data_IF_670917906366
#
_entry.id   IF_670917906366
#
_cell.length_a   1.000
_cell.length_b   1.000
_cell.length_c   1.000
_cell.angle_alpha   90.00
_cell.angle_beta   90.00
_cell.angle_gamma   90.00
#
_symmetry.space_group_name_H-M   'P 1'
#
loop_
_entity.id
_entity.type
_entity.pdbx_description
1 polymer ?
#
# COMPACT_ATOMS: atom_id res chain seq x y z
N UNK A 1 -22.40 -15.45 14.79
CA UNK A 1 -21.90 -16.29 13.53
C UNK A 1 -20.11 -16.79 14.06
N UNK A 2 -20.05 -17.77 14.52
CA UNK A 2 -18.87 -18.33 15.79
C UNK A 2 -17.67 -17.39 14.94
N UNK A 3 -17.44 -17.32 12.95
CA UNK A 3 -16.23 -16.61 12.50
C UNK A 3 -16.43 -14.96 12.67
N UNK A 4 -17.11 -14.13 13.48
CA UNK A 4 -17.19 -12.97 13.59
C UNK A 4 -15.91 -12.53 14.60
N UNK A 5 -15.57 -12.93 15.74
CA UNK A 5 -13.85 -12.54 16.10
C UNK A 5 -12.96 -12.66 15.35
N UNK A 6 -12.52 -13.49 14.36
CA UNK A 6 -11.42 -13.62 13.59
C UNK A 6 -11.84 -12.40 12.06
N UNK A 7 -13.40 -12.03 11.64
CA UNK A 7 -13.16 -11.52 11.03
C UNK A 7 -13.07 -9.90 11.95
N UNK A 8 -13.34 -9.36 13.09
CA UNK A 8 -12.80 -8.46 13.68
C UNK A 8 -11.14 -8.49 14.12
N UNK A 9 -10.18 -9.90 14.17
CA UNK A 9 -8.90 -9.88 14.29
C UNK A 9 -8.55 -9.71 12.63
N UNK A 10 -9.00 -10.12 11.72
CA UNK A 10 -8.27 -9.61 10.36
C UNK A 10 -8.55 -8.25 10.20
N UNK A 11 -9.26 -7.81 10.39
CA UNK A 11 -9.66 -5.82 9.95
C UNK A 11 -8.73 -5.05 10.88
N UNK A 12 -8.41 -5.64 12.45
CA UNK A 12 -7.16 -4.82 12.66
C UNK A 12 -6.17 -5.21 12.56
N UNK A 13 -5.89 -6.54 12.64
CA UNK A 13 -4.78 -6.65 12.37
C UNK A 13 -3.90 -6.46 10.94
N UNK A 14 -5.45 -6.17 9.77
CA UNK A 14 -4.64 -6.86 8.44
C UNK A 14 -3.79 -7.83 8.13
N UNK A 15 -4.37 -8.74 9.17
CA UNK A 15 -3.42 -10.37 8.24
C UNK A 15 -4.67 -11.10 8.29
N UNK A 16 -4.51 -12.04 7.30
CA UNK A 16 -5.66 -13.24 6.69
C UNK A 16 -5.41 -14.33 7.91
N UNK A 17 -6.65 -14.70 8.44
CA UNK A 17 -6.71 -16.01 9.31
C UNK A 17 -7.30 -17.00 8.41
N UNK A 18 -6.77 -18.37 9.41
CA UNK A 18 -7.32 -19.03 8.58
C UNK A 18 -7.16 -20.07 9.34
N UNK A 19 -8.61 -20.59 9.67
CA UNK A 19 -9.68 -21.44 10.46
C UNK A 19 -9.70 -23.00 10.52
N UNK A 20 -9.03 -24.01 10.84
CA UNK A 20 -9.01 -25.08 10.52
C UNK A 20 -10.05 -25.60 11.36
N UNK A 21 -11.53 -26.27 10.40
CA UNK A 21 -12.44 -26.90 11.06
C UNK A 21 -12.25 -28.02 11.68
N UNK A 22 -13.38 -28.85 12.65
CA UNK A 22 -13.61 -30.46 12.52
C UNK A 22 -13.95 -30.69 10.74
N UNK A 23 -13.54 -31.95 10.21
CA UNK A 23 -14.04 -32.26 9.01
C UNK A 23 -13.50 -31.83 7.73
N UNK A 24 -12.11 -31.37 7.91
CA UNK A 24 -11.14 -31.49 6.68
C UNK A 24 -11.54 -29.70 6.00
N UNK A 25 -12.48 -28.83 6.48
CA UNK A 25 -13.26 -28.07 6.44
C UNK A 25 -12.20 -26.81 6.29
N UNK A 26 -11.71 -25.70 5.62
CA UNK A 26 -10.80 -24.75 6.08
C UNK A 26 -11.74 -23.61 5.35
N UNK A 27 -11.62 -22.72 6.70
CA UNK A 27 -12.01 -21.48 6.55
C UNK A 27 -11.20 -20.45 6.65
N UNK A 28 -10.76 -19.29 5.21
CA UNK A 28 -10.01 -18.27 5.06
C UNK A 28 -10.47 -17.08 5.44
N UNK A 29 -10.13 -16.12 6.12
CA UNK A 29 -10.86 -15.02 6.20
C UNK A 29 -9.61 -13.71 5.98
N UNK A 30 -9.84 -13.44 4.77
CA UNK A 30 -8.84 -12.17 4.05
C UNK A 30 -9.09 -10.99 4.23
N UNK A 31 -8.55 -9.78 4.87
CA UNK A 31 -9.39 -8.35 5.02
C UNK A 31 -8.81 -7.84 3.52
N UNK A 32 -9.98 -6.97 3.03
CA UNK A 32 -9.22 -6.28 1.96
C UNK A 32 -9.46 -5.02 2.35
N UNK A 33 -8.65 -3.43 2.29
CA UNK A 33 -8.33 -2.02 2.87
C UNK A 33 -9.10 -1.51 1.19
N UNK A 34 -9.49 -0.14 1.59
CA UNK A 34 -9.22 0.20 0.42
C UNK A 34 -7.76 0.91 -0.09
N UNK A 35 -7.85 1.34 -1.43
CA UNK A 35 -6.74 1.75 -1.92
C UNK A 35 -5.63 2.68 -0.88
N UNK A 36 -4.60 2.83 -1.15
CA UNK A 36 -4.26 4.19 0.00
C UNK A 36 -4.03 5.26 -1.25
N UNK A 37 -4.25 6.72 -0.88
CA UNK A 37 -4.64 7.56 -1.69
C UNK A 37 -3.19 8.44 -1.03
N UNK A 38 -2.66 8.97 -2.69
CA UNK A 38 -1.39 10.10 -1.74
C UNK A 38 -2.16 11.06 -2.42
N UNK A 39 -2.24 11.99 -1.50
CA UNK A 39 -2.62 13.78 -2.32
C UNK A 39 -1.64 14.65 -2.30
N UNK A 40 -1.54 14.93 -3.37
CA UNK A 40 -0.12 16.50 -3.44
C UNK A 40 -0.38 17.27 -3.90
N UNK A 41 -0.26 18.01 -2.48
CA UNK A 41 -0.03 19.75 -2.54
C UNK A 41 0.93 19.97 -3.70
N UNK A 42 0.62 20.77 -4.64
CA UNK A 42 1.53 21.52 -5.11
C UNK A 42 1.91 20.34 -6.70
N UNK A 43 2.21 20.52 -7.59
CA UNK A 43 2.71 20.52 -9.08
C UNK A 43 3.55 20.63 -9.35
N UNK A 44 5.09 20.80 -8.39
CA UNK A 44 5.73 21.25 -8.61
C UNK A 44 6.97 20.34 -9.07
N UNK A 45 8.72 20.25 -9.33
CA UNK A 45 9.34 19.60 -9.51
C UNK A 45 9.52 18.70 -8.39
N UNK A 46 9.22 18.63 -7.69
CA UNK A 46 9.35 17.30 -6.58
C UNK A 46 7.95 16.48 -7.06
N UNK A 47 6.87 17.15 -7.30
CA UNK A 47 6.03 16.46 -7.60
C UNK A 47 5.93 15.39 -8.24
N UNK A 48 6.73 15.29 -9.83
CA UNK A 48 6.83 14.50 -10.82
C UNK A 48 7.47 13.47 -10.66
N UNK A 49 8.80 13.25 -10.35
CA UNK A 49 8.85 12.09 -9.58
C UNK A 49 8.07 11.33 -8.31
N UNK A 50 7.79 12.08 -7.28
CA UNK A 50 6.53 11.67 -6.40
C UNK A 50 5.45 10.66 -7.09
N UNK A 51 5.26 11.30 -7.54
CA UNK A 51 3.71 10.79 -8.55
C UNK A 51 3.96 9.36 -9.01
N UNK A 52 5.41 9.25 -9.98
CA UNK A 52 5.84 8.07 -10.67
C UNK A 52 5.94 7.60 -9.62
N UNK A 53 7.08 7.36 -9.08
CA UNK A 53 7.10 6.59 -7.79
C UNK A 53 6.10 5.72 -6.94
N UNK A 54 4.80 7.02 -6.37
CA UNK A 54 3.94 6.78 -5.56
C UNK A 54 2.72 5.72 -6.67
N UNK A 55 2.75 5.89 -8.02
CA UNK A 55 1.43 5.22 -8.51
C UNK A 55 2.49 3.63 -8.86
N UNK A 56 3.97 3.21 -8.86
CA UNK A 56 4.55 2.37 -9.11
C UNK A 56 4.27 1.41 -7.59
N UNK A 57 4.13 2.33 -6.33
CA UNK A 57 4.15 1.57 -5.18
C UNK A 57 2.65 1.35 -4.73
N UNK A 58 1.75 1.55 -6.33
CA UNK A 58 0.15 0.97 -5.61
C UNK A 58 -0.16 2.31 -4.89
N UNK A 59 -0.23 3.38 -4.77
CA UNK A 59 -0.97 4.64 -4.21
C UNK A 59 -2.13 4.72 -5.44
N UNK A 60 -3.31 5.35 -5.11
CA UNK A 60 -3.88 6.41 -6.14
C UNK A 60 -3.66 7.42 -6.02
N UNK A 61 -2.90 8.07 -6.81
CA UNK A 61 -2.41 9.61 -6.41
C UNK A 61 -3.35 10.69 -7.09
N UNK A 62 -3.35 12.04 -6.36
CA UNK A 62 -4.16 13.03 -7.05
C UNK A 62 -3.38 13.91 -6.62
N UNK A 63 -2.84 14.38 -7.62
CA UNK A 63 -2.03 15.89 -7.65
C UNK A 63 -2.87 17.42 -7.84
N UNK A 64 -2.85 18.02 -7.12
CA UNK A 64 -3.44 19.26 -6.83
C UNK A 64 -2.17 20.80 -6.99
N UNK A 65 -2.63 21.47 -8.22
CA UNK A 65 -1.99 23.01 -8.20
C UNK A 65 -2.67 23.67 -8.69
N UNK A 66 -2.58 25.71 -8.42
CA UNK A 66 -3.22 26.38 -8.46
C UNK A 66 -3.26 26.68 -10.14
N UNK A 67 -2.21 26.39 -11.12
CA UNK A 67 -1.36 26.23 -12.17
C UNK A 67 -1.61 25.71 -13.48
N UNK A 68 -2.81 25.92 -14.16
CA UNK A 68 -2.81 24.90 -15.28
C UNK A 68 -1.58 24.33 -15.80
N UNK A 69 -0.42 24.99 -16.02
CA UNK A 69 0.75 24.71 -16.79
C UNK A 69 1.43 23.46 -15.61
N UNK A 70 1.23 23.19 -14.43
CA UNK A 70 1.45 22.73 -13.47
C UNK A 70 0.47 21.55 -12.80
N UNK A 71 -0.33 21.87 -12.79
CA UNK A 71 -1.72 20.89 -13.25
C UNK A 71 -2.49 20.57 -14.27
N UNK A 72 -1.91 19.63 -15.17
CA UNK A 72 -2.23 18.79 -16.28
C UNK A 72 -2.05 17.14 -16.67
N UNK A 73 -2.64 16.71 -17.28
CA UNK A 73 -2.31 15.33 -17.15
C UNK A 73 -1.36 14.70 -18.01
N UNK A 74 -1.07 15.77 -19.01
CA UNK A 74 0.38 15.55 -19.52
C UNK A 74 1.65 15.66 -18.25
N UNK A 75 1.54 16.20 -17.67
CA UNK A 75 2.75 16.22 -16.64
C UNK A 75 2.73 15.25 -15.94
N UNK A 76 1.70 14.85 -15.35
CA UNK A 76 1.34 13.63 -14.71
C UNK A 76 0.60 12.22 -15.30
N UNK A 77 0.89 11.58 -16.28
CA UNK A 77 0.48 10.49 -16.62
C UNK A 77 -0.10 9.66 -15.75
N UNK A 78 0.83 9.09 -14.57
CA UNK A 78 0.71 8.35 -13.45
C UNK A 78 -0.49 8.53 -12.63
N UNK A 79 -0.68 9.96 -12.15
CA UNK A 79 -1.55 10.59 -11.59
C UNK A 79 -3.57 9.86 -11.68
N UNK A 80 -4.15 9.60 -11.00
CA UNK A 80 -5.45 9.35 -11.38
C UNK A 80 -6.24 10.00 -11.81
N UNK A 81 -5.79 11.50 -10.75
CA UNK A 81 -6.72 12.63 -10.87
C UNK A 81 -5.76 13.91 -11.32
N UNK A 82 -5.71 14.52 -11.33
CA UNK A 82 -5.14 16.47 -11.21
C UNK A 82 -6.25 17.70 -11.78
N UNK A 83 -5.94 17.99 -10.20
CA UNK A 83 -6.99 19.09 -10.08
C UNK A 83 -5.89 20.06 -10.29
N UNK A 84 -6.99 21.49 -11.11
CA UNK A 84 -6.38 22.62 -11.29
C UNK A 84 -7.07 23.36 -10.60
N UNK A 85 -7.10 23.81 -9.34
CA UNK A 85 -7.79 24.69 -8.72
C UNK A 85 -6.64 25.25 -7.15
N UNK A 86 -7.32 26.21 -7.00
CA UNK A 86 -6.67 27.35 -5.50
C UNK A 86 -6.47 26.27 -4.48
N UNK A 87 -5.33 26.43 -3.50
CA UNK A 87 -5.31 25.49 -2.26
C UNK A 87 -6.58 25.83 -1.41
N UNK A 88 -7.29 26.70 -1.32
CA UNK A 88 -8.62 26.90 -0.27
C UNK A 88 -9.64 26.33 -0.69
N UNK A 89 -9.79 26.17 -2.17
CA UNK A 89 -10.96 25.42 -2.25
C UNK A 89 -11.01 24.01 -3.34
N UNK A 90 -9.62 23.46 -3.51
CA UNK A 90 -9.32 21.83 -3.96
C UNK A 90 -10.13 21.38 -3.15
N UNK A 91 -9.98 21.34 -1.49
CA UNK A 91 -10.04 20.47 -0.25
C UNK A 91 -11.85 20.05 -0.31
N UNK A 92 -12.72 20.89 -1.70
CA UNK A 92 -14.19 20.44 -1.54
C UNK A 92 -14.45 19.71 -2.92
N UNK A 93 -13.25 19.23 -3.88
CA UNK A 93 -13.07 18.43 -4.76
C UNK A 93 -12.52 16.89 -3.87
N UNK A 94 -11.43 17.08 -2.73
CA UNK A 94 -11.31 15.95 -2.35
C UNK A 94 -11.93 15.13 -1.21
N UNK A 95 -11.45 13.67 -1.03
CA UNK A 95 -12.11 12.82 -0.43
C UNK A 95 -10.98 12.31 0.56
N UNK A 96 -11.11 12.12 1.98
CA UNK A 96 -10.36 12.19 2.91
C UNK A 96 -11.21 10.97 4.27
N UNK A 97 -10.15 9.79 4.26
CA UNK A 97 -10.31 8.97 5.39
C UNK A 97 -9.26 8.55 5.96
N UNK A 98 -9.09 7.31 6.51
CA UNK A 98 -7.90 6.78 7.47
C UNK A 98 -6.83 6.31 6.67
N UNK A 99 -7.15 6.12 5.21
CA UNK A 99 -6.56 5.71 4.30
C UNK A 99 -5.45 6.84 3.04
N UNK A 100 -5.60 7.82 3.64
CA UNK A 100 -5.22 9.06 2.65
C UNK A 100 -3.88 9.26 3.68
N UNK A 101 -2.98 9.87 2.89
CA UNK A 101 -1.47 10.28 2.78
C UNK A 101 -1.63 11.85 2.15
N UNK A 102 -1.23 12.80 2.57
CA UNK A 102 -0.97 14.14 1.76
C UNK A 102 0.68 14.76 1.96
N UNK A 103 0.87 14.71 1.17
CA UNK A 103 2.51 16.06 0.90
C UNK A 103 1.81 17.42 0.26
N UNK A 104 2.51 17.68 1.31
CA UNK A 104 2.13 19.44 0.70
C UNK A 104 3.77 19.89 0.33
N UNK A 105 3.87 20.17 -0.85
CA UNK A 105 5.21 20.65 -1.57
C UNK A 105 4.95 22.14 -2.29
N UNK A 106 4.19 22.81 -1.84
CA UNK A 106 3.60 23.83 -2.58
C UNK A 106 5.19 24.61 -2.84
N UNK A 107 4.87 25.73 -3.75
CA UNK A 107 5.82 26.72 -3.83
C UNK A 107 5.98 27.74 -3.41
N UNK A 108 5.21 27.78 -1.59
CA UNK A 108 5.28 29.42 -0.58
C UNK A 108 4.17 28.94 0.80
N UNK A 109 5.05 29.84 1.43
CA UNK A 109 4.79 30.02 2.96
C UNK A 109 2.87 30.01 2.96
N UNK A 110 2.13 30.64 2.02
CA UNK A 110 0.76 31.45 2.24
C UNK A 110 0.22 29.94 1.74
N UNK A 111 0.63 29.31 0.94
CA UNK A 111 -0.03 28.47 0.26
C UNK A 111 0.09 27.03 1.17
N UNK A 112 1.60 26.58 1.69
CA UNK A 112 1.38 25.62 3.03
C UNK A 112 0.59 25.99 3.71
N UNK A 113 0.19 27.31 4.56
CA UNK A 113 -0.61 27.49 5.77
C UNK A 113 -1.94 26.94 5.49
N UNK A 114 -2.65 27.57 4.11
CA UNK A 114 -3.57 27.38 3.20
C UNK A 114 -3.96 25.52 3.65
N UNK A 115 -3.14 25.00 2.78
CA UNK A 115 -2.91 23.58 2.88
C UNK A 115 -3.12 23.04 3.99
N UNK A 116 -2.02 23.24 5.66
CA UNK A 116 -1.70 22.61 6.66
C UNK A 116 -3.22 23.16 7.76
N UNK A 117 -4.29 24.31 7.48
CA UNK A 117 -5.31 24.79 7.74
C UNK A 117 -6.18 24.19 7.78
N UNK A 118 -6.37 23.02 6.59
CA UNK A 118 -7.59 22.13 6.17
C UNK A 118 -6.93 21.06 6.22
N UNK A 119 -5.79 20.73 6.08
CA UNK A 119 -5.30 19.07 6.14
C UNK A 119 -5.38 18.64 7.82
N UNK A 120 -5.46 19.71 8.51
CA UNK A 120 -5.58 19.25 10.32
C UNK A 120 -6.55 19.56 10.62
N UNK A 121 -7.89 19.17 9.84
CA UNK A 121 -8.97 19.32 10.36
C UNK A 121 -9.70 17.78 9.46
N UNK A 122 -9.05 17.50 8.86
CA UNK A 122 -9.39 15.98 8.03
C UNK A 122 -8.92 14.82 8.79
N UNK A 123 -9.35 13.79 8.54
CA UNK A 123 -8.59 12.49 8.93
C UNK A 123 -7.66 12.15 7.84
N UNK A 124 -6.52 11.64 8.29
CA UNK A 124 -5.38 10.93 7.19
C UNK A 124 -4.78 10.05 8.05
N UNK A 125 -4.27 9.40 7.38
CA UNK A 125 -3.15 8.24 7.94
C UNK A 125 -1.88 9.15 8.03
N UNK A 126 -1.68 9.56 7.24
CA UNK A 126 0.18 10.34 6.99
C UNK A 126 -0.37 12.08 6.54
N UNK A 127 0.69 12.39 7.26
CA UNK A 127 0.38 14.28 6.74
C UNK A 127 1.84 14.55 7.09
N UNK A 128 2.95 15.39 5.56
CA UNK A 128 4.09 15.53 5.85
C UNK A 128 4.21 17.10 4.79
N UNK A 129 5.23 18.15 5.24
CA UNK A 129 4.98 19.41 4.60
C UNK A 129 6.59 19.53 4.66
N UNK A 130 7.00 19.86 3.11
CA UNK A 130 8.05 20.01 2.93
C UNK A 130 8.46 21.62 3.75
N UNK A 131 9.89 21.72 4.53
CA UNK A 131 10.14 22.92 4.38
C UNK A 131 11.31 22.72 5.44
N UNK A 132 12.04 24.18 5.81
CA UNK A 132 13.24 24.13 6.42
C UNK A 132 12.81 24.22 7.92
N UNK A 133 13.35 23.51 9.43
CA UNK A 133 13.15 23.33 10.75
C UNK A 133 12.90 24.66 10.87
N UNK A 134 13.41 26.16 10.73
CA UNK A 134 12.56 26.93 11.12
C UNK A 134 11.21 27.27 10.78
N UNK A 135 11.30 26.82 9.26
CA UNK A 135 9.87 27.86 8.49
C UNK A 135 8.96 26.37 9.41
N UNK A 136 9.20 25.87 9.55
CA UNK A 136 8.14 24.70 10.28
C UNK A 136 7.54 24.98 11.82
N UNK A 137 8.80 25.35 12.25
CA UNK A 137 8.35 25.64 13.45
C UNK A 137 7.71 27.18 13.43
N UNK A 138 8.25 28.13 12.64
CA UNK A 138 6.58 29.27 12.67
C UNK A 138 5.60 28.81 12.23
N UNK A 139 5.41 28.02 11.58
CA UNK A 139 3.84 27.61 10.82
C UNK A 139 3.27 26.76 11.82
N UNK A 140 3.61 25.86 12.66
CA UNK A 140 3.26 25.24 14.17
C UNK A 140 3.08 25.92 15.17
N UNK A 141 3.73 27.16 15.36
CA UNK A 141 3.02 28.07 16.49
C UNK A 141 2.10 28.98 15.95
N UNK A 142 1.99 29.45 14.56
CA UNK A 142 1.25 30.25 14.03
C UNK A 142 -0.15 29.46 14.29
N UNK A 143 -0.22 28.12 13.83
CA UNK A 143 -1.40 27.37 14.03
C UNK A 143 -1.89 27.30 15.64
N UNK A 144 -1.00 26.99 16.52
CA UNK A 144 -1.50 26.96 17.84
C UNK A 144 -2.00 27.84 18.01
N UNK A 145 -1.38 29.44 17.59
CA UNK A 145 -2.16 30.44 18.45
C UNK A 145 -3.66 30.67 17.57
N UNK A 146 -4.03 30.08 16.21
CA UNK A 146 -5.02 29.97 16.11
C UNK A 146 -6.28 28.67 16.38
N UNK A 147 -5.55 28.22 17.08
CA UNK A 147 -6.49 27.45 18.42
C UNK A 147 -6.57 26.41 17.90
N UNK A 148 -5.90 25.67 16.72
CA UNK A 148 -5.16 24.01 16.23
C UNK A 148 -4.56 22.97 17.41
N UNK A 149 -4.99 22.09 17.42
CA UNK A 149 -4.84 21.08 18.77
C UNK A 149 -3.40 20.35 18.84
N UNK A 150 -2.53 20.64 19.79
CA UNK A 150 -1.31 20.41 19.75
C UNK A 150 -0.98 18.70 19.07
N UNK A 151 -1.61 18.11 19.53
CA UNK A 151 -1.43 16.84 19.28
C UNK A 151 -1.54 16.62 17.78
N UNK A 152 -2.73 17.36 16.60
CA UNK A 152 -2.40 16.94 16.07
C UNK A 152 -1.32 17.70 14.77
N UNK A 153 -0.83 18.70 15.90
CA UNK A 153 -0.20 19.14 15.22
C UNK A 153 1.49 18.54 15.35
N UNK A 154 1.52 17.76 16.34
CA UNK A 154 2.68 16.91 16.53
C UNK A 154 2.80 15.60 15.65
N UNK A 155 1.78 15.33 15.36
CA UNK A 155 1.59 14.13 13.88
C UNK A 155 2.11 14.60 12.69
N UNK A 156 2.19 15.70 12.35
CA UNK A 156 2.51 16.11 11.61
C UNK A 156 4.59 16.06 10.97
N UNK A 157 4.30 15.45 9.69
CA UNK A 157 5.94 15.37 9.56
C UNK A 157 6.24 16.18 8.98
N UNK A 158 7.17 17.34 9.52
CA UNK A 158 7.67 18.67 8.91
C UNK A 158 8.69 18.82 9.46
N UNK A 159 10.19 18.88 9.02
CA UNK A 159 10.13 18.71 7.13
C UNK A 159 10.12 17.58 7.18
N UNK A 160 9.06 16.89 6.07
CA UNK A 160 8.78 15.92 5.28
C UNK A 160 10.21 15.56 4.71
N UNK A 161 9.77 13.76 4.50
CA UNK A 161 11.09 13.15 3.91
C UNK A 161 11.94 12.05 5.21
N UNK A 162 12.69 11.30 4.58
CA UNK A 162 14.16 10.94 5.36
C UNK A 162 15.61 11.55 4.98
N UNK A 163 15.88 11.22 6.53
CA UNK A 163 17.46 12.18 5.87
C UNK A 163 18.34 11.35 5.61
N UNK A 164 18.25 11.43 4.15
CA UNK A 164 19.13 10.63 3.43
C UNK A 164 20.23 11.89 2.81
N UNK A 165 20.23 12.61 2.64
CA UNK A 165 20.98 14.11 2.54
C UNK A 165 20.47 14.25 1.14
N UNK A 166 19.14 13.70 0.57
CA UNK A 166 18.80 14.60 -0.63
C UNK A 166 18.75 16.01 -1.17
N UNK A 167 19.50 16.48 -2.23
CA UNK A 167 19.10 17.56 -2.61
C UNK A 167 18.49 18.05 -3.97
N UNK A 168 18.59 16.49 -4.91
CA UNK A 168 17.97 17.06 -6.19
C UNK A 168 16.76 16.66 -6.33
N UNK A 169 14.98 17.40 -7.02
CA UNK A 169 14.22 16.73 -6.80
C UNK A 169 13.93 15.36 -6.54
N UNK A 170 14.26 14.60 -7.57
CA UNK A 170 14.11 13.06 -7.80
C UNK A 170 14.59 12.52 -5.96
N UNK A 171 15.76 13.00 -5.29
CA UNK A 171 16.12 12.66 -4.07
C UNK A 171 15.28 13.00 -2.69
N UNK A 172 14.52 13.96 -3.29
CA UNK A 172 13.90 14.77 -2.16
C UNK A 172 12.40 13.81 -2.66
N UNK A 173 12.00 13.23 -3.85
CA UNK A 173 10.68 12.67 -3.96
C UNK A 173 10.89 11.08 -3.06
N UNK A 174 12.10 10.44 -3.72
CA UNK A 174 12.96 9.64 -2.39
C UNK A 174 12.54 9.55 -1.71
N UNK A 175 13.22 10.28 -0.82
CA UNK A 175 13.29 11.05 0.44
C UNK A 175 11.40 10.58 1.59
N UNK A 176 10.71 11.38 0.36
CA UNK A 176 9.51 11.60 0.77
C UNK A 176 8.66 10.07 0.72
N UNK A 177 8.71 9.83 -0.51
CA UNK A 177 8.43 8.25 -0.38
C UNK A 177 8.77 7.27 0.57
N UNK A 178 9.86 7.23 0.91
CA UNK A 178 10.32 6.24 1.89
C UNK A 178 9.68 6.68 3.12
N UNK A 179 9.63 7.86 3.50
CA UNK A 179 8.78 8.13 4.80
C UNK A 179 7.46 7.55 4.87
N UNK A 180 7.00 8.14 3.74
CA UNK A 180 5.37 7.47 3.64
C UNK A 180 5.16 6.02 3.61
N UNK A 181 6.04 5.39 2.90
CA UNK A 181 6.20 3.97 3.11
C UNK A 181 6.43 3.08 4.44
N UNK A 182 7.34 3.81 4.92
CA UNK A 182 7.65 3.95 6.48
C UNK A 182 6.24 3.57 7.01
N UNK A 183 5.85 4.95 6.87
CA UNK A 183 4.08 4.73 7.61
C UNK A 183 3.39 4.23 7.32
N UNK A 184 3.40 3.50 5.85
CA UNK A 184 2.33 2.13 5.64
C UNK A 184 2.51 1.30 6.37
N UNK A 185 4.22 0.50 6.29
CA UNK A 185 3.91 -0.43 6.68
C UNK A 185 4.80 -0.28 8.00
N UNK A 186 5.26 0.20 8.72
CA UNK A 186 5.91 0.08 9.97
C UNK A 186 4.81 1.04 11.08
N UNK A 187 4.68 0.83 12.12
CA UNK A 187 3.86 1.70 13.22
C UNK A 187 4.71 3.28 12.80
N UNK A 188 3.39 4.35 12.64
CA UNK A 188 3.67 5.77 13.15
C UNK A 188 4.18 5.53 14.34
N UNK A 189 5.51 6.13 14.79
CA UNK A 189 6.11 5.75 15.99
C UNK A 189 5.48 7.58 16.89
N UNK A 190 4.84 8.11 15.91
CA UNK A 190 4.14 9.32 16.67
C UNK A 190 2.72 8.76 17.14
N UNK A 191 2.50 7.78 16.69
CA UNK A 191 0.86 7.32 17.36
C UNK A 191 0.88 6.59 18.35
N UNK A 192 0.97 6.71 19.38
CA UNK A 192 1.43 5.75 20.77
C UNK A 192 1.15 4.45 20.71
N UNK A 193 2.13 3.53 21.53
CA UNK A 193 1.66 1.71 21.59
C UNK A 193 0.42 1.59 21.36
N UNK A 194 -0.73 1.81 21.24
CA UNK A 194 -1.90 1.31 21.70
C UNK A 194 -2.83 1.57 19.89
N UNK A 195 -2.19 2.11 18.64
CA UNK A 195 -2.67 2.00 17.47
C UNK A 195 -2.56 0.93 16.65
N UNK A 196 -3.07 -0.39 16.58
CA UNK A 196 -3.24 -1.31 15.75
C UNK A 196 -2.70 -0.78 14.34
N UNK A 197 -1.46 -1.86 14.39
CA UNK A 197 -0.82 -2.02 12.88
C UNK A 197 -1.52 -3.04 12.49
N UNK A 198 -1.97 -2.15 11.28
CA UNK A 198 -2.57 -2.72 9.65
C UNK A 198 -1.49 -3.40 8.99
N UNK A 199 -1.36 -4.70 9.33
CA UNK A 199 -0.49 -5.05 8.24
C UNK A 199 -1.03 -5.34 6.73
N UNK A 200 -0.82 -4.65 6.33
CA UNK A 200 -1.15 -4.55 4.52
C UNK A 200 -0.96 -5.51 3.69
N UNK A 201 -1.55 -6.44 3.48
CA UNK A 201 -1.44 -7.33 2.65
C UNK A 201 -0.71 -7.22 0.99
N UNK A 202 -0.32 -8.02 0.43
CA UNK A 202 0.90 -7.66 -0.49
C UNK A 202 -0.45 -8.43 -1.45
N UNK A 203 -0.61 -6.85 -1.88
CA UNK A 203 -1.95 -6.98 -3.27
C UNK A 203 -1.09 -6.84 -4.31
N UNK A 204 -1.08 -7.92 -4.91
CA UNK A 204 -0.58 -7.54 -6.99
C UNK A 204 -2.00 -6.55 -7.48
N UNK A 205 -1.96 -5.62 -8.15
CA UNK A 205 -2.82 -5.16 -8.37
C UNK A 205 -3.81 -5.57 -9.83
N UNK A 206 -2.80 -6.50 -10.80
CA UNK A 206 -2.70 -6.78 -11.76
C UNK A 206 -3.87 -7.54 -11.30
N UNK A 207 -3.52 -8.82 -10.42
CA UNK A 207 -4.23 -9.84 -10.07
C UNK A 207 -5.47 -9.61 -9.69
N UNK A 208 -5.80 -8.75 -8.80
CA UNK A 208 -7.12 -8.01 -8.37
C UNK A 208 -8.06 -7.40 -9.75
N UNK A 209 -7.83 -6.39 -10.41
CA UNK A 209 -7.68 -6.34 -11.16
C UNK A 209 -8.41 -7.48 -12.32
N UNK A 210 -7.56 -8.24 -12.51
CA UNK A 210 -8.15 -9.65 -13.37
C UNK A 210 -9.30 -10.28 -12.95
N UNK A 211 -9.20 -10.71 -11.45
CA UNK A 211 -10.37 -10.90 -10.84
C UNK A 211 -11.12 -10.45 -10.81
N UNK A 212 -11.57 -9.19 -10.93
CA UNK A 212 -13.16 -8.20 -10.56
C UNK A 212 -13.04 -8.39 -11.94
N UNK A 213 -12.54 -8.37 -13.13
CA UNK A 213 -13.30 -8.76 -14.51
C UNK A 213 -14.51 -9.77 -14.59
N UNK A 214 -14.15 -10.89 -13.86
CA UNK A 214 -15.17 -12.05 -13.94
C UNK A 214 -15.13 -12.53 -15.36
N UNK A 215 -14.19 -12.58 -15.90
CA UNK A 215 -14.04 -13.44 -17.19
C UNK A 215 -13.90 -14.91 -16.62
N UNK A 216 -14.64 -15.38 -17.75
CA UNK A 216 -15.25 -17.07 -17.27
C UNK A 216 -14.02 -17.85 -17.87
N UNK A 217 -12.91 -17.36 -18.22
CA UNK A 217 -11.85 -17.98 -18.08
C UNK A 217 -11.64 -19.29 -17.50
N UNK A 218 -11.46 -20.69 -17.48
CA UNK A 218 -10.81 -21.21 -16.17
C UNK A 218 -9.75 -21.42 -15.66
N UNK A 219 -9.37 -21.19 -14.86
CA UNK A 219 -8.31 -20.62 -14.20
C UNK A 219 -8.33 -20.94 -12.99
N UNK A 220 -6.82 -20.84 -12.12
CA UNK A 220 -6.42 -20.97 -11.19
C UNK A 220 -6.14 -19.95 -10.06
N UNK A 221 -6.43 -20.01 -8.88
CA UNK A 221 -5.58 -18.70 -7.92
C UNK A 221 -5.11 -19.09 -6.98
N UNK A 222 -3.87 -19.01 -6.43
CA UNK A 222 -2.98 -19.35 -5.85
C UNK A 222 -2.59 -18.05 -4.82
N UNK A 223 -3.07 -18.35 -3.23
CA UNK A 223 -3.14 -17.40 -2.14
C UNK A 223 -2.06 -18.02 -1.34
N UNK A 224 -0.83 -17.23 -1.14
CA UNK A 224 0.22 -17.34 0.14
C UNK A 224 -1.00 -17.41 1.51
N UNK A 225 -1.54 -18.39 2.30
CA UNK A 225 -2.35 -18.59 2.95
C UNK A 225 -1.45 -18.15 4.75
N UNK A 226 -0.12 -18.59 4.56
CA UNK A 226 0.59 -18.83 5.77
C UNK A 226 2.49 -18.87 5.27
N UNK A 227 3.23 -18.12 6.47
CA UNK A 227 4.27 -17.90 6.22
C UNK A 227 5.11 -18.06 7.58
N UNK A 228 6.17 -18.46 7.40
CA UNK A 228 7.63 -18.98 8.69
C UNK A 228 8.87 -18.33 8.14
N UNK A 229 9.67 -18.06 9.05
CA UNK A 229 11.00 -17.51 8.50
C UNK A 229 10.73 -16.42 7.72
N UNK A 230 12.22 -16.72 6.81
CA UNK A 230 12.60 -15.71 5.48
C UNK A 230 12.12 -16.26 4.55
N UNK A 231 11.02 -15.37 4.06
CA UNK A 231 10.00 -15.59 2.70
C UNK A 231 10.11 -14.68 1.87
N UNK A 232 10.17 -15.08 0.21
CA UNK A 232 10.52 -13.72 -0.70
C UNK A 232 8.68 -13.17 -0.86
N UNK A 233 7.84 -13.60 -0.62
CA UNK A 233 6.20 -13.03 -0.39
C UNK A 233 5.53 -13.45 0.88
N UNK A 234 4.90 -12.64 1.83
CA UNK A 234 4.01 -12.51 2.62
C UNK A 234 2.92 -13.16 2.56
N UNK A 235 1.79 -13.51 3.78
CA UNK A 235 0.68 -14.12 3.62
C UNK A 235 -0.43 -12.77 2.94
N UNK A 236 -1.03 -13.25 1.89
CA UNK A 236 -2.08 -12.48 0.67
C UNK A 236 -1.89 -12.16 -0.45
N UNK A 237 -0.39 -12.68 -0.89
CA UNK A 237 0.21 -12.35 -2.07
C UNK A 237 -0.40 -14.03 -2.78
N UNK A 238 -0.72 -13.12 -4.03
CA UNK A 238 -1.76 -14.12 -4.58
C UNK A 238 -0.84 -14.13 -6.56
N UNK A 239 -1.38 -15.51 -7.26
CA UNK A 239 -0.94 -15.77 -8.37
C UNK A 239 -1.89 -16.71 -9.02
N UNK A 240 -2.25 -15.71 -10.71
CA UNK A 240 -2.90 -16.62 -11.13
C UNK A 240 -2.58 -17.42 -12.15
N UNK A 241 -3.04 -18.58 -12.06
CA UNK A 241 -2.73 -19.59 -13.44
C UNK A 241 -3.69 -20.07 -14.61
N UNK A 242 -3.35 -19.96 -15.78
CA UNK A 242 -4.57 -20.26 -16.67
C UNK A 242 -3.55 -21.64 -17.51
N UNK A 243 -4.97 -22.10 -17.78
CA UNK A 243 -4.81 -23.42 -18.17
C UNK A 243 -3.32 -23.68 -19.40
N UNK A 244 -3.17 -22.84 -20.03
CA UNK A 244 -2.21 -22.84 -21.08
C UNK A 244 -0.57 -22.28 -20.55
N UNK A 245 -0.99 -22.32 -19.07
CA UNK A 245 0.51 -22.26 -18.13
C UNK A 245 1.00 -20.87 -18.06
N UNK A 246 -0.07 -19.99 -18.66
CA UNK A 246 0.07 -18.36 -18.27
C UNK A 246 0.28 -18.35 -16.91
N UNK A 247 1.07 -17.14 -16.47
CA UNK A 247 0.89 -16.90 -15.13
C UNK A 247 0.86 -15.25 -14.46
N UNK A 248 -0.10 -14.69 -13.96
CA UNK A 248 0.27 -13.08 -13.76
C UNK A 248 0.13 -13.02 -11.88
N UNK A 249 1.00 -12.38 -11.56
CA UNK A 249 1.54 -12.17 -9.61
C UNK A 249 2.57 -13.50 -9.77
N UNK A 250 2.84 -13.50 -8.49
CA UNK A 250 4.10 -13.90 -8.09
C UNK A 250 3.54 -13.98 -7.00
N UNK A 251 3.84 -15.57 -5.97
CA UNK A 251 4.60 -15.90 -4.65
C UNK A 251 5.19 -16.57 -4.28
N UNK A 252 6.84 -15.75 -4.50
CA UNK A 252 8.02 -15.35 -4.69
C UNK A 252 9.42 -16.29 -5.50
N UNK A 253 8.72 -16.50 -6.69
CA UNK A 253 9.62 -16.80 -8.01
C UNK A 253 10.52 -18.40 -7.55
N UNK A 254 10.90 -18.85 -8.87
CA UNK A 254 11.94 -19.64 -8.52
C UNK A 254 11.47 -20.88 -8.44
N UNK A 255 12.28 -22.16 -8.21
CA UNK A 255 11.46 -23.39 -8.46
C UNK A 255 10.34 -23.86 -7.52
N UNK A 256 10.12 -23.00 -6.15
CA UNK A 256 9.09 -22.81 -5.08
C UNK A 256 7.39 -22.61 -6.56
N UNK A 257 7.54 -21.79 -7.46
CA UNK A 257 6.78 -21.29 -8.29
C UNK A 257 6.21 -22.76 -9.54
N UNK A 258 7.24 -23.11 -9.84
CA UNK A 258 7.05 -24.42 -10.55
C UNK A 258 6.01 -25.43 -10.16
N UNK A 259 6.18 -25.78 -8.86
CA UNK A 259 5.53 -26.84 -8.62
C UNK A 259 3.90 -26.28 -8.14
N UNK A 260 4.16 -25.41 -7.87
CA UNK A 260 2.36 -25.01 -7.59
C UNK A 260 2.44 -24.58 -8.40
N UNK A 261 2.42 -24.48 -10.00
CA UNK A 261 1.46 -24.24 -11.07
C UNK A 261 1.17 -25.47 -11.52
N UNK A 262 2.11 -26.29 -11.49
CA UNK A 262 1.68 -27.99 -12.02
C UNK A 262 0.46 -28.51 -11.07
N UNK A 263 0.47 -28.14 -9.76
CA UNK A 263 -0.53 -28.77 -9.20
C UNK A 263 -2.12 -27.41 -9.26
N UNK A 264 -1.53 -25.94 -9.58
CA UNK A 264 -2.69 -25.40 -9.97
C UNK A 264 -3.32 -25.71 -11.48
N UNK A 265 -2.49 -26.33 -12.68
CA UNK A 265 -3.14 -26.96 -13.57
C UNK A 265 -4.01 -27.99 -13.15
N UNK A 266 -3.57 -28.90 -12.40
CA UNK A 266 -4.50 -29.89 -12.19
C UNK A 266 -5.36 -29.93 -11.68
N UNK A 267 -5.61 -28.49 -10.64
CA UNK A 267 -7.14 -27.97 -9.67
C UNK A 267 -7.85 -27.80 -10.94
N UNK A 268 -7.14 -26.87 -11.91
CA UNK A 268 -8.13 -26.34 -13.21
C UNK A 268 -8.76 -27.45 -14.00
N UNK A 269 -8.34 -28.44 -14.30
CA UNK A 269 -8.60 -29.71 -14.44
C UNK A 269 -9.29 -30.45 -13.69
N UNK A 270 -9.54 -30.63 -13.00
CA UNK A 270 -10.45 -31.83 -11.87
C UNK A 270 -11.43 -30.92 -10.73
N UNK A 271 -11.32 -29.36 -11.16
CA UNK A 271 -11.73 -28.69 -9.78
C UNK A 271 -11.38 -28.54 -8.63
N UNK A 272 -11.97 -27.95 -7.55
CA UNK A 272 -11.37 -27.70 -6.31
C UNK A 272 -10.80 -26.79 -5.53
N UNK A 273 -10.11 -27.61 -4.61
CA UNK A 273 -9.03 -26.79 -3.92
C UNK A 273 -8.16 -27.83 -3.75
N UNK A 274 -6.37 -27.41 -3.54
CA UNK A 274 -5.76 -27.88 -2.34
C UNK A 274 -4.97 -27.15 -1.79
N UNK A 275 -4.38 -27.23 -0.12
CA UNK A 275 -3.69 -26.45 0.25
C UNK A 275 -2.11 -27.50 0.03
N UNK A 276 -1.37 -26.89 -0.33
CA UNK A 276 0.37 -26.88 -0.35
C UNK A 276 1.20 -26.68 0.18
N UNK A 277 2.10 -27.13 0.92
CA UNK A 277 3.40 -26.50 1.78
C UNK A 277 4.10 -26.57 1.13
N UNK A 278 5.03 -25.44 0.90
CA UNK A 278 6.89 -25.19 0.49
C UNK A 278 7.73 -24.73 1.53
N UNK A 279 8.32 -25.66 1.17
CA UNK A 279 9.45 -26.01 2.28
C UNK A 279 10.72 -25.35 1.60
N UNK A 280 11.09 -24.42 1.91
CA UNK A 280 12.33 -23.66 1.38
C UNK A 280 13.53 -23.66 2.30
N UNK A 281 13.34 -24.76 3.43
CA UNK A 281 14.67 -25.26 4.13
C UNK A 281 15.17 -25.97 4.12
N UNK A 282 16.57 -25.95 3.71
CA UNK A 282 17.41 -27.59 3.63
C UNK A 282 18.07 -27.66 2.77
N UNK A 283 19.27 -28.55 2.23
CA UNK A 283 20.06 -29.15 1.01
C UNK A 283 19.11 -28.95 -0.10
N UNK A 284 18.27 -29.55 -0.27
CA UNK A 284 17.26 -29.60 -1.51
C UNK A 284 17.08 -28.35 -2.01
N UNK A 285 16.95 -27.40 -0.90
CA UNK A 285 16.53 -26.11 -1.43
C UNK A 285 18.24 -25.23 -1.80
N UNK A 286 19.04 -25.42 -1.36
CA UNK A 286 20.31 -25.11 -2.14
C UNK A 286 20.83 -25.74 -3.06
N UNK A 287 20.40 -26.59 -3.42
CA UNK A 287 20.46 -27.71 -4.91
C UNK A 287 20.02 -27.10 -5.59
N UNK A 288 18.82 -26.69 -5.20
CA UNK A 288 17.66 -25.56 -6.34
C UNK A 288 18.08 -24.26 -6.64
N UNK A 289 18.62 -23.52 -6.04
CA UNK A 289 19.24 -22.51 -5.87
C UNK A 289 18.37 -21.50 -4.98
N UNK A 290 17.64 -21.94 -3.98
CA UNK A 290 16.53 -21.31 -3.31
C UNK A 290 17.45 -21.21 -1.91
N UNK A 291 17.91 -19.30 -1.85
CA UNK A 291 18.84 -19.61 -0.21
C UNK A 291 17.55 -18.45 0.74
N UNK A 292 16.69 -19.07 0.28
CA UNK A 292 15.22 -18.59 1.82
C UNK A 292 15.14 -19.51 2.23
N UNK A 293 15.31 -19.07 3.88
CA UNK A 293 15.40 -20.38 4.84
C UNK A 293 13.88 -20.67 5.63
N UNK A 294 13.00 -20.44 4.88
CA UNK A 294 11.28 -20.28 5.38
C UNK A 294 10.26 -21.48 5.20
N UNK A 295 9.26 -20.94 5.34
CA UNK A 295 8.19 -21.84 4.67
C UNK A 295 7.30 -21.57 4.45
N UNK A 296 6.07 -21.86 3.68
CA UNK A 296 5.03 -21.41 3.46
C UNK A 296 3.84 -22.44 3.22
N UNK A 297 2.58 -21.88 3.46
CA UNK A 297 1.30 -22.90 2.53
C UNK A 297 0.60 -21.95 1.70
N UNK A 298 0.12 -22.70 0.59
CA UNK A 298 -0.42 -21.91 0.20
C UNK A 298 -1.97 -22.91 -0.08
N UNK A 299 -2.78 -21.95 -0.26
CA UNK A 299 -4.39 -22.59 -1.01
C UNK A 299 -4.41 -22.08 -2.72
N UNK A 300 -4.69 -23.40 -3.37
CA UNK A 300 -4.87 -23.39 -4.57
C UNK A 300 -6.51 -23.90 -5.06
N UNK A 301 -6.91 -22.56 -5.80
CA UNK A 301 -8.66 -22.96 -6.02
C UNK A 301 -8.66 -22.69 -7.50
N UNK A 302 -10.09 -23.63 -7.97
CA UNK A 302 -10.20 -23.46 -9.35
C UNK A 302 -11.04 -22.83 -9.39
N UNK A 303 -11.30 -21.00 -10.20
CA UNK A 303 -12.32 -20.33 -10.65
C UNK A 303 -13.04 -20.92 -12.08
N UNK A 304 -14.03 -21.39 -11.84
CA UNK A 304 -14.97 -21.41 -13.13
C UNK A 304 -15.52 -20.23 -14.03
#
# INVERSE_FOLDING_TARGET
SDLYPYMQQALTSGELQVIENSGDKLTVIEPFFPQPRLIVLGGGHIAKPLTELAAKLGFSVIVVDDRLFFANKERFPDADQVICESFEKCFDLLTFNAYTYVVIVTRGHRHDLACLRAVVQKQWAYAGMIGSRRRVKSLKEQLLREGYPQDVLEKLNAPIGLEIGAVTPEEIALSIIGEVVSFRRLQNPKMGKDSAIISWTEFDRDVLEELSLGKSEHKAVVTVISTKGSVPRKAGAKMLVWPDGRILGSIGGGCSEGAVIQTALDIIRDGGYKIQKIDMTGTIAEDEGMVCGGTMKVLIESLA
#
